data_IF_428988116344
#
_entry.id   IF_428988116344
#
_cell.length_a   1.000
_cell.length_b   1.000
_cell.length_c   1.000
_cell.angle_alpha   90.00
_cell.angle_beta   90.00
_cell.angle_gamma   90.00
#
_symmetry.space_group_name_H-M   'P 1'
#
loop_
_entity.id
_entity.type
_entity.pdbx_description
1 polymer ?
#
# COMPACT_ATOMS: atom_id res chain seq x y z
N UNK A 1 -22.93 2.28 13.27
CA UNK A 1 -23.18 2.36 11.81
C UNK A 1 -22.52 1.88 11.24
N UNK A 2 -22.78 0.65 10.20
CA UNK A 2 -21.39 1.05 9.26
C UNK A 2 -21.48 1.97 7.88
N UNK A 3 -20.31 2.47 7.91
CA UNK A 3 -19.59 3.63 7.29
C UNK A 3 -20.07 3.13 5.32
N UNK A 4 -20.55 2.19 5.30
CA UNK A 4 -21.09 1.49 3.89
C UNK A 4 -19.65 1.23 2.88
N UNK A 5 -18.50 1.30 3.35
CA UNK A 5 -16.91 1.14 3.17
C UNK A 5 -17.46 -0.41 2.99
N UNK A 6 -16.78 -0.93 1.03
CA UNK A 6 -16.33 -1.61 0.59
C UNK A 6 -14.93 -1.83 0.55
N UNK A 7 -14.18 -3.13 1.57
CA UNK A 7 -12.60 -3.31 1.64
C UNK A 7 -12.58 -4.81 0.64
N UNK A 8 -11.30 -4.55 -0.15
CA UNK A 8 -10.93 -5.86 -0.92
C UNK A 8 -9.40 -5.86 -0.83
N UNK A 9 -9.03 -7.18 -0.47
CA UNK A 9 -7.55 -7.51 0.36
C UNK A 9 -7.03 -8.52 -0.79
N UNK A 10 -5.73 -8.63 -1.58
CA UNK A 10 -5.32 -9.92 -1.97
C UNK A 10 -3.99 -10.13 -1.11
N UNK A 11 -3.73 -11.33 -1.25
CA UNK A 11 -2.47 -11.77 -0.53
C UNK A 11 -1.67 -12.98 -1.39
N UNK A 12 -0.58 -13.06 -0.93
CA UNK A 12 0.30 -14.23 -1.76
C UNK A 12 -0.03 -15.41 -1.26
N UNK A 13 -0.23 -16.43 -1.69
CA UNK A 13 -0.86 -17.57 -0.50
C UNK A 13 0.78 -17.99 -0.13
N UNK A 14 1.87 -18.00 -0.50
CA UNK A 14 2.62 -18.92 0.03
C UNK A 14 3.72 -17.83 1.01
N UNK A 15 3.67 -16.94 0.25
CA UNK A 15 4.21 -15.64 1.47
C UNK A 15 3.19 -15.16 2.61
N UNK A 16 1.95 -15.30 2.18
CA UNK A 16 1.33 -14.37 2.96
C UNK A 16 1.32 -12.89 2.85
N UNK A 17 2.53 -12.40 2.17
CA UNK A 17 2.69 -11.14 1.66
C UNK A 17 0.82 -10.51 0.98
N UNK A 18 0.51 -9.00 2.01
CA UNK A 18 -0.43 -8.36 0.92
C UNK A 18 -0.23 -7.64 -0.07
N UNK A 19 -0.70 -8.12 -1.22
CA UNK A 19 -0.51 -7.53 -2.48
C UNK A 19 -1.18 -6.31 -2.67
N UNK A 20 -1.95 -6.61 -2.85
CA UNK A 20 -3.13 -5.67 -2.69
C UNK A 20 -4.21 -5.42 -1.77
N UNK A 21 -4.50 -3.80 -1.47
CA UNK A 21 -5.55 -3.29 -0.62
C UNK A 21 -6.02 -2.34 -1.26
N UNK A 22 -7.14 -2.47 -1.60
CA UNK A 22 -8.58 -1.14 -2.22
C UNK A 22 -9.54 -1.15 -1.35
N UNK A 23 -10.27 -0.11 -1.11
CA UNK A 23 -11.69 0.67 -0.60
C UNK A 23 -12.37 0.94 -1.35
N UNK A 24 -14.04 0.66 -1.10
CA UNK A 24 -14.63 1.41 -1.83
C UNK A 24 -15.79 1.94 -0.95
N UNK A 25 -15.78 3.36 -1.58
CA UNK A 25 -16.71 4.57 -0.85
C UNK A 25 -18.16 4.40 -1.61
N UNK A 26 -19.31 4.59 -1.02
CA UNK A 26 -20.27 5.00 -1.63
C UNK A 26 -20.09 6.21 -1.70
N UNK A 27 -20.59 6.83 -3.31
CA UNK A 27 -21.22 8.27 -3.59
C UNK A 27 -22.16 8.57 -2.48
N UNK A 28 -21.83 10.20 -2.31
CA UNK A 28 -22.52 10.81 -1.83
C UNK A 28 -23.97 11.47 -2.42
N UNK A 29 -24.09 10.69 -3.49
CA UNK A 29 -25.20 10.72 -4.54
C UNK A 29 -26.06 9.39 -4.93
N UNK A 30 -25.96 8.47 -3.94
CA UNK A 30 -26.17 6.85 -4.04
C UNK A 30 -25.50 6.25 -5.41
N UNK A 31 -24.56 6.37 -6.32
CA UNK A 31 -23.77 6.15 -6.96
C UNK A 31 -22.91 5.31 -6.38
N UNK A 32 -22.20 4.04 -7.70
CA UNK A 32 -21.48 3.48 -6.85
C UNK A 32 -20.01 3.74 -6.93
N UNK A 33 -19.43 3.83 -5.83
CA UNK A 33 -17.90 3.92 -5.47
C UNK A 33 -16.55 3.97 -6.46
N UNK A 34 -15.59 4.37 -6.52
CA UNK A 34 -14.58 3.98 -7.45
C UNK A 34 -13.54 3.47 -6.25
N UNK A 35 -12.97 1.92 -6.95
CA UNK A 35 -11.57 1.67 -5.85
C UNK A 35 -10.70 2.58 -5.86
N UNK A 36 -10.60 2.65 -4.74
CA UNK A 36 -9.18 3.94 -4.43
C UNK A 36 -8.04 2.71 -4.19
N UNK A 37 -7.05 2.19 -4.23
CA UNK A 37 -5.98 1.67 -3.93
C UNK A 37 -4.80 2.42 -2.63
N UNK A 38 -5.06 1.30 -1.43
CA UNK A 38 -3.68 2.18 -0.61
C UNK A 38 -2.98 1.33 -0.71
N UNK A 39 -2.63 -0.15 -1.25
CA UNK A 39 -1.42 -1.11 -1.17
C UNK A 39 -1.92 -2.01 -2.48
N UNK A 40 -0.61 -1.40 -3.59
CA UNK A 40 -0.39 -2.22 -4.91
C UNK A 40 -0.77 -1.03 -6.02
N UNK A 41 -0.32 -1.97 -7.21
CA UNK A 41 -0.67 -0.86 -8.17
C UNK A 41 -2.17 -0.77 -8.77
N UNK A 42 -2.62 0.44 -9.00
CA UNK A 42 -4.08 0.38 -9.94
C UNK A 42 -3.33 -0.02 -11.30
N UNK A 43 -4.54 -1.46 -11.98
CA UNK A 43 -3.74 -1.82 -13.41
C UNK A 43 -3.80 -0.35 -14.15
N UNK A 44 -2.62 0.40 -14.56
CA UNK A 44 -2.55 0.93 -16.10
C UNK A 44 -3.90 0.35 -16.81
N UNK A 45 -4.68 1.23 -17.42
CA UNK A 45 -5.59 0.82 -18.77
C UNK A 45 -3.94 0.42 -19.54
N UNK A 46 -4.32 -1.02 -20.01
CA UNK A 46 -3.77 -1.49 -21.12
C UNK A 46 -4.28 -0.55 -22.06
N UNK A 47 -3.04 0.54 -22.74
CA UNK A 47 -3.34 1.12 -23.89
C UNK A 47 -4.15 0.45 -24.92
N UNK A 48 -5.82 0.78 -24.79
CA UNK A 48 -6.39 0.60 -26.37
C UNK A 48 -5.64 1.46 -27.38
N UNK A 49 -5.02 0.49 -28.01
CA UNK A 49 -4.02 0.77 -29.14
C UNK A 49 -4.77 1.70 -30.41
N UNK A 50 -6.28 2.09 -30.13
CA UNK A 50 -7.01 2.90 -30.62
C UNK A 50 -7.33 4.02 -29.96
N UNK A 51 -6.77 4.40 -29.04
CA UNK A 51 -6.99 5.69 -28.10
C UNK A 51 -5.90 7.06 -28.61
N UNK A 52 -6.08 7.40 -29.97
CA UNK A 52 -5.81 8.68 -30.65
C UNK A 52 -6.34 9.74 -29.53
N UNK A 53 -5.66 9.76 -28.36
CA UNK A 53 -5.77 10.76 -27.35
C UNK A 53 -4.82 10.90 -26.16
N UNK A 54 -4.68 11.77 -25.23
CA UNK A 54 -3.86 12.45 -24.35
C UNK A 54 -4.00 11.35 -23.27
N UNK A 55 -2.30 10.85 -22.78
CA UNK A 55 -1.99 9.87 -22.55
C UNK A 55 -0.95 10.35 -21.12
N UNK A 56 -0.99 9.60 -20.05
CA UNK A 56 -0.02 10.52 -18.71
C UNK A 56 1.15 10.10 -19.25
N UNK A 57 2.02 11.60 -18.77
CA UNK A 57 3.78 11.61 -19.16
C UNK A 57 4.55 10.02 -18.25
N UNK A 58 5.05 9.22 -18.99
CA UNK A 58 5.57 8.48 -18.19
C UNK A 58 6.97 8.82 -17.81
N UNK A 59 7.53 10.49 -17.65
CA UNK A 59 8.34 10.69 -16.96
C UNK A 59 7.92 11.08 -15.78
N UNK A 60 6.70 11.39 -15.36
CA UNK A 60 6.06 11.79 -14.04
C UNK A 60 6.66 10.94 -12.90
N UNK A 61 6.99 11.27 -11.66
CA UNK A 61 7.08 10.54 -10.49
C UNK A 61 5.72 9.53 -9.97
N UNK A 62 5.77 8.20 -10.49
CA UNK A 62 4.81 7.19 -9.76
C UNK A 62 5.17 6.62 -8.50
N UNK A 63 4.27 7.34 -7.29
CA UNK A 63 3.88 6.92 -5.62
C UNK A 63 3.09 5.60 -5.84
N UNK A 64 3.89 4.56 -5.30
CA UNK A 64 3.56 2.76 -5.04
C UNK A 64 3.95 2.98 -3.54
N UNK A 65 2.93 1.61 -3.12
CA UNK A 65 2.99 0.92 -1.76
C UNK A 65 3.24 -0.38 -1.94
N UNK A 66 4.18 -0.53 -1.45
CA UNK A 66 4.17 -2.55 -1.60
C UNK A 66 4.86 -3.09 -0.26
N UNK A 67 3.98 -3.25 0.47
CA UNK A 67 4.49 -4.20 1.76
C UNK A 67 5.68 -5.18 1.76
N UNK A 68 5.87 -5.58 2.86
CA UNK A 68 6.99 -6.32 3.17
C UNK A 68 6.28 -7.01 4.15
N UNK A 69 6.68 -8.13 4.75
CA UNK A 69 6.34 -8.76 5.85
C UNK A 69 6.68 -7.64 7.41
N UNK A 70 7.66 -7.39 6.98
CA UNK A 70 9.00 -6.71 8.05
C UNK A 70 9.17 -5.10 8.12
N UNK A 71 8.74 -4.27 6.61
CA UNK A 71 8.33 -3.21 6.09
C UNK A 71 7.12 -2.85 5.75
N UNK A 72 6.75 -1.69 5.89
CA UNK A 72 6.11 -0.86 4.85
C UNK A 72 7.22 -0.06 3.65
N UNK A 73 6.73 -0.32 2.92
CA UNK A 73 7.60 0.40 1.29
C UNK A 73 6.79 1.16 0.71
N UNK A 74 7.30 2.61 0.43
CA UNK A 74 7.11 3.09 -0.67
C UNK A 74 7.78 3.23 -2.24
N UNK A 75 7.59 2.64 -3.46
CA UNK A 75 8.20 2.96 -4.68
C UNK A 75 7.97 3.83 -4.92
N UNK A 76 9.15 4.74 -5.20
CA UNK A 76 8.35 6.07 -5.90
C UNK A 76 9.23 6.12 -7.31
N UNK A 77 9.03 5.60 -8.42
CA UNK A 77 10.21 5.55 -10.14
C UNK A 77 9.83 7.12 -10.39
N UNK A 78 10.59 7.03 -11.38
CA UNK A 78 10.70 8.47 -12.02
C UNK A 78 11.55 9.78 -11.62
N UNK A 79 12.38 8.99 -10.42
CA UNK A 79 12.76 10.12 -9.66
C UNK A 79 14.71 9.80 -9.96
N UNK A 80 15.08 10.57 -10.83
CA UNK A 80 16.64 10.38 -11.74
C UNK A 80 18.01 11.08 -10.65
N UNK A 81 17.46 11.59 -9.96
CA UNK A 81 18.10 12.59 -9.00
C UNK A 81 18.88 11.52 -7.59
N UNK A 82 20.61 11.81 -7.08
CA UNK A 82 20.94 10.84 -6.62
C UNK A 82 20.11 10.87 -5.01
N UNK A 83 20.90 9.66 -4.76
CA UNK A 83 20.03 9.24 -2.91
C UNK A 83 20.31 10.93 -2.29
N UNK A 84 21.38 11.58 -2.37
CA UNK A 84 21.30 12.97 -1.30
C UNK A 84 20.72 13.79 -1.86
N UNK A 85 20.41 13.83 -2.93
CA UNK A 85 18.94 14.90 -3.09
C UNK A 85 18.08 14.91 -2.57
N UNK A 86 17.18 13.74 -1.91
CA UNK A 86 15.90 13.47 -1.08
C UNK A 86 16.36 13.68 0.70
N UNK A 87 15.35 14.35 0.44
CA UNK A 87 15.58 14.67 2.34
C UNK A 87 13.98 13.79 2.63
N UNK A 88 13.65 13.25 3.76
CA UNK A 88 12.93 12.39 4.53
C UNK A 88 12.80 12.75 5.62
N UNK A 89 11.60 12.81 6.17
CA UNK A 89 11.26 13.62 8.04
C UNK A 89 10.33 13.30 8.19
N UNK A 90 9.93 13.54 9.56
CA UNK A 90 8.71 13.33 9.81
C UNK A 90 8.01 14.97 10.80
N UNK A 91 6.70 15.01 9.69
CA UNK A 91 6.40 15.88 10.10
C UNK A 91 5.22 15.70 12.04
N UNK A 92 5.10 17.46 11.99
CA UNK A 92 4.74 17.34 13.35
C UNK A 92 3.05 16.84 13.80
N UNK A 93 2.12 16.44 12.43
CA UNK A 93 1.29 15.78 12.62
C UNK A 93 1.65 14.14 12.59
N UNK A 94 2.24 13.87 12.80
CA UNK A 94 3.13 12.41 12.31
C UNK A 94 2.75 11.59 11.48
N UNK A 95 3.13 12.61 9.66
CA UNK A 95 3.42 12.45 8.61
C UNK A 95 4.18 11.88 8.20
N UNK A 96 4.65 11.38 7.04
CA UNK A 96 6.25 11.06 6.53
C UNK A 96 6.01 12.65 5.37
N UNK A 97 7.22 13.31 5.55
CA UNK A 97 7.57 13.99 3.84
C UNK A 97 8.69 13.53 3.46
N UNK A 98 8.49 13.28 2.14
CA UNK A 98 9.08 13.51 1.34
C UNK A 98 9.71 14.81 0.56
N UNK A 99 10.80 15.09 0.45
CA UNK A 99 11.41 16.50 -0.33
C UNK A 99 12.61 16.22 -1.10
N UNK A 100 12.99 17.33 -1.75
CA UNK A 100 14.19 17.32 -2.70
C UNK A 100 14.91 18.70 -2.68
N UNK A 101 16.46 18.44 -2.53
CA UNK A 101 17.30 19.77 -1.93
C UNK A 101 16.77 20.99 -2.71
N UNK A 102 16.45 20.45 -4.54
CA UNK A 102 16.48 21.08 -5.27
C UNK A 102 15.30 21.42 -5.58
N UNK A 103 14.18 21.64 -4.73
CA UNK A 103 12.83 21.95 -4.46
C UNK A 103 12.13 21.01 -5.92
N UNK A 104 12.38 19.84 -6.54
CA UNK A 104 11.65 19.52 -8.02
C UNK A 104 10.54 17.99 -7.37
N UNK A 105 10.61 17.90 -6.06
CA UNK A 105 9.41 16.85 -5.68
C UNK A 105 9.54 17.43 -4.06
N UNK A 106 8.05 17.47 -4.00
CA UNK A 106 7.48 17.02 -2.15
C UNK A 106 6.26 15.83 -2.32
N UNK A 107 6.24 15.65 -1.32
CA UNK A 107 5.02 14.48 -0.69
C UNK A 107 5.16 14.14 -0.09
N UNK A 108 3.93 14.33 1.01
CA UNK A 108 3.33 14.17 1.84
C UNK A 108 2.82 12.55 2.69
N UNK A 109 2.80 11.96 3.18
CA UNK A 109 1.81 10.86 3.35
C UNK A 109 1.90 10.35 4.58
N UNK A 110 1.03 10.03 5.10
CA UNK A 110 0.70 8.93 6.09
C UNK A 110 0.84 7.58 6.54
N UNK A 111 1.22 6.43 7.33
CA UNK A 111 1.34 5.43 7.69
C UNK A 111 -0.54 4.79 7.81
N UNK A 112 -1.63 4.86 7.00
CA UNK A 112 -2.93 4.73 7.85
C UNK A 112 -2.64 3.17 8.79
N UNK A 113 -1.59 1.67 8.50
CA UNK A 113 -2.09 0.87 9.51
C UNK A 113 -0.96 1.55 10.99
N UNK A 114 -0.31 2.83 11.44
CA UNK A 114 -0.36 3.42 12.35
C UNK A 114 -1.57 4.24 12.98
N UNK A 115 -1.96 4.66 12.20
CA UNK A 115 -3.23 5.41 12.33
C UNK A 115 -4.03 4.52 12.99
N UNK A 116 -4.88 3.80 12.12
CA UNK A 116 -5.60 2.86 12.76
C UNK A 116 -4.97 1.73 14.18
N UNK A 117 -3.84 1.11 14.08
CA UNK A 117 -3.34 1.10 15.42
C UNK A 117 -3.11 2.29 16.66
N UNK A 118 -3.26 3.75 16.36
CA UNK A 118 -3.26 4.70 17.47
C UNK A 118 -1.88 4.60 17.77
N UNK A 119 -0.68 4.23 16.69
CA UNK A 119 0.99 4.48 17.17
C UNK A 119 1.27 5.41 16.43
N UNK A 120 2.27 5.90 17.14
CA UNK A 120 3.48 7.16 16.54
C UNK A 120 4.31 6.96 15.43
N UNK A 121 4.79 7.47 14.41
CA UNK A 121 5.36 7.59 13.56
C UNK A 121 7.17 7.59 14.20
N UNK A 122 8.02 6.71 14.28
CA UNK A 122 9.44 6.83 14.56
C UNK A 122 10.27 7.79 13.70
N UNK A 123 11.39 8.17 13.71
CA UNK A 123 11.80 9.01 12.55
C UNK A 123 13.03 7.84 12.39
N UNK A 124 13.71 7.25 13.31
CA UNK A 124 14.86 5.77 13.16
C UNK A 124 14.42 4.77 12.83
N UNK A 125 13.06 4.81 12.74
CA UNK A 125 12.69 3.50 11.53
C UNK A 125 12.56 3.51 10.38
N UNK A 126 12.57 4.75 9.45
CA UNK A 126 12.87 4.46 8.65
C UNK A 126 14.32 5.01 8.25
N UNK A 127 13.97 4.35 6.66
CA UNK A 127 15.43 3.95 5.62
C UNK A 127 14.69 4.30 4.19
N UNK A 128 15.90 4.61 3.60
CA UNK A 128 15.93 4.87 2.18
C UNK A 128 17.18 4.28 1.09
N UNK A 129 16.24 3.37 0.37
CA UNK A 129 17.19 3.38 -1.11
C UNK A 129 17.39 3.75 -2.07
N UNK A 130 17.97 4.19 -3.14
CA UNK A 130 17.41 4.54 -4.47
C UNK A 130 18.34 3.62 -5.75
N UNK A 131 17.92 3.14 -6.54
CA UNK A 131 18.14 2.71 -7.49
C UNK A 131 17.50 2.76 -9.03
N UNK A 132 17.96 2.63 -9.63
CA UNK A 132 16.91 2.30 -11.75
C UNK A 132 16.24 3.63 -11.51
N UNK A 133 16.40 4.74 -11.41
CA UNK A 133 15.51 5.97 -10.95
C UNK A 133 14.50 5.94 -10.08
N UNK A 134 14.22 5.10 -9.01
CA UNK A 134 13.38 4.61 -8.21
C UNK A 134 13.82 4.59 -6.83
N UNK A 135 13.21 5.50 -6.18
CA UNK A 135 13.06 5.70 -4.66
C UNK A 135 12.74 4.85 -4.01
N UNK A 136 13.32 4.19 -2.91
CA UNK A 136 12.64 3.17 -1.74
C UNK A 136 12.68 3.57 -0.49
N UNK A 137 11.41 4.16 0.18
CA UNK A 137 11.27 4.63 1.54
C UNK A 137 10.81 3.72 2.03
N UNK A 138 11.49 3.01 2.93
CA UNK A 138 11.03 1.69 4.35
C UNK A 138 10.81 2.30 5.25
N UNK A 139 9.38 1.62 6.02
CA UNK A 139 9.40 2.12 7.25
C UNK A 139 9.61 0.63 8.57
N UNK A 140 10.44 0.06 9.38
CA UNK A 140 10.23 -1.20 9.82
C UNK A 140 8.92 -1.10 10.65
N UNK A 141 8.15 -2.10 10.55
CA UNK A 141 6.54 -2.24 11.65
C UNK A 141 7.19 -2.20 12.81
N UNK A 142 6.29 -1.61 13.75
CA UNK A 142 6.38 -2.05 15.23
C UNK A 142 6.11 -3.92 15.43
N UNK A 143 6.54 -4.06 16.24
CA UNK A 143 6.29 -5.70 17.10
C UNK A 143 4.84 -5.11 17.24
N UNK A 144 3.94 -4.89 17.84
CA UNK A 144 2.87 -4.63 17.80
C UNK A 144 2.14 -4.97 16.66
N UNK A 145 2.23 -4.37 15.67
CA UNK A 145 1.48 -4.50 14.79
C UNK A 145 1.98 -6.28 13.81
N UNK A 146 3.51 -6.75 14.05
CA UNK A 146 3.84 -8.12 13.74
C UNK A 146 2.78 -9.00 13.92
N UNK A 147 3.07 -8.66 15.31
CA UNK A 147 2.30 -9.56 16.46
C UNK A 147 0.67 -9.87 15.90
N UNK A 148 0.17 -8.81 15.61
CA UNK A 148 -1.47 -8.61 14.49
C UNK A 148 -1.46 -9.25 14.06
N UNK A 149 -0.80 -9.22 12.72
CA UNK A 149 -0.74 -9.77 11.16
C UNK A 149 -0.45 -11.57 11.38
N UNK A 150 0.62 -11.40 12.35
CA UNK A 150 1.20 -13.06 12.79
C UNK A 150 0.02 -13.53 13.05
N UNK A 151 -1.02 -13.10 13.95
CA UNK A 151 -2.19 -13.67 15.04
C UNK A 151 -3.25 -13.84 13.77
N UNK A 152 -3.70 -13.35 12.83
CA UNK A 152 -4.99 -13.07 11.76
C UNK A 152 -4.63 -13.82 10.84
N UNK A 153 -3.38 -14.57 10.55
CA UNK A 153 -2.49 -15.29 9.37
C UNK A 153 -2.60 -16.35 9.96
N UNK A 154 -2.38 -16.96 11.30
CA UNK A 154 -3.28 -18.27 12.17
C UNK A 154 -4.49 -18.50 12.09
N UNK A 155 -5.27 -17.14 12.84
CA UNK A 155 -6.49 -17.36 11.88
C UNK A 155 -7.17 -17.28 10.96
N UNK A 156 -6.86 -16.96 9.80
CA UNK A 156 -7.30 -17.61 8.47
C UNK A 156 -6.82 -19.26 7.74
N UNK A 157 -5.12 -19.53 8.53
CA UNK A 157 -4.85 -21.01 7.96
C UNK A 157 -6.02 -21.94 9.28
N UNK A 158 -6.24 -21.34 9.91
CA UNK A 158 -7.21 -22.39 10.71
C UNK A 158 -8.64 -22.32 9.82
N UNK A 159 -9.44 -21.47 9.84
CA UNK A 159 -10.09 -21.33 9.11
C UNK A 159 -10.61 -22.75 7.29
N UNK A 160 -9.20 -22.07 7.03
CA UNK A 160 -8.74 -22.33 5.91
C UNK A 160 -8.55 -24.07 5.57
N UNK A 161 -8.51 -24.44 6.80
CA UNK A 161 -7.68 -25.83 7.04
C UNK A 161 -9.30 -27.02 7.30
N UNK A 162 -10.20 -25.98 8.16
CA UNK A 162 -11.58 -26.60 8.51
C UNK A 162 -12.72 -26.99 6.88
N UNK A 163 -12.62 -25.59 6.07
CA UNK A 163 -13.45 -25.70 4.91
C UNK A 163 -12.91 -26.90 4.08
N UNK A 164 -11.68 -27.40 3.75
CA UNK A 164 -11.06 -28.71 3.20
C UNK A 164 -11.67 -29.71 3.81
N UNK A 165 -12.06 -30.06 4.74
CA UNK A 165 -12.65 -30.98 5.63
C UNK A 165 -13.76 -30.95 5.64
N UNK A 166 -14.81 -30.33 5.00
CA UNK A 166 -16.46 -30.84 5.10
C UNK A 166 -17.09 -30.20 3.55
N UNK A 167 -16.87 -31.31 2.72
CA UNK A 167 -17.79 -31.82 1.41
C UNK A 167 -17.88 -33.13 1.43
N UNK A 168 -18.85 -33.44 2.45
CA UNK A 168 -18.79 -35.17 1.76
C UNK A 168 -20.74 -34.88 1.29
N UNK A 169 -20.99 -34.01 0.32
CA UNK A 169 -22.28 -34.14 -0.21
C UNK A 169 -22.59 -35.40 -0.80
N UNK A 170 -23.12 -36.29 0.05
CA UNK A 170 -23.90 -36.90 -0.24
C UNK A 170 -25.00 -37.20 -1.40
N UNK A 171 -25.19 -37.55 -2.71
CA UNK A 171 -26.02 -37.08 -3.49
C UNK A 171 -27.50 -38.07 -3.38
N UNK A 172 -28.70 -37.84 -2.81
CA UNK A 172 -29.81 -38.36 -2.55
C UNK A 172 -30.49 -39.00 -4.16
#
# INVERSE_FOLDING_TARGET
MSDGMELAEEYDLKSGDLLLRKWKRKSTLGGVGKWEYEIGEQPTPLLNLDTEGLVESNTNPVFLRKDTKSHYQWRIRNLPYPISNYIIKKSDDGQIILSTVNKKYYKKFSIPDLERCALKLEEDKLELAHANNTLIISYKKPQSILEMEKTFEQEIKKMKANEDGEMDCTPS
#
